data_IF_129432658654
#
_entry.id   IF_129432658654
#
_cell.length_a   1.000
_cell.length_b   1.000
_cell.length_c   1.000
_cell.angle_alpha   90.00
_cell.angle_beta   90.00
_cell.angle_gamma   90.00
#
_symmetry.space_group_name_H-M   'P 1'
#
loop_
_entity.id
_entity.type
_entity.pdbx_description
1 polymer ?
#
# COMPACT_ATOMS: atom_id res chain seq x y z
N UNK A 1 -23.05 -49.87 6.53
CA UNK A 1 -23.09 -48.78 6.46
C UNK A 1 -22.81 -47.42 6.91
N UNK A 2 -22.33 -47.67 8.33
CA UNK A 2 -21.87 -46.31 9.15
C UNK A 2 -20.52 -46.17 9.20
N UNK A 3 -19.66 -47.33 8.61
CA UNK A 3 -18.18 -46.96 8.36
C UNK A 3 -17.71 -46.00 6.72
N UNK A 4 -18.98 -46.50 6.27
CA UNK A 4 -19.19 -45.68 4.57
C UNK A 4 -19.66 -44.52 4.58
N UNK A 5 -20.78 -44.10 6.14
CA UNK A 5 -21.00 -42.85 5.84
C UNK A 5 -19.69 -41.98 6.38
N UNK A 6 -18.87 -42.47 7.47
CA UNK A 6 -17.99 -41.63 7.81
C UNK A 6 -16.62 -41.36 6.81
N UNK A 7 -16.69 -42.38 6.22
CA UNK A 7 -15.66 -42.06 4.77
C UNK A 7 -15.79 -41.42 3.80
N UNK A 8 -17.00 -41.09 3.52
CA UNK A 8 -17.77 -40.28 2.93
C UNK A 8 -17.30 -38.66 3.51
N UNK A 9 -17.74 -39.12 4.98
CA UNK A 9 -17.71 -37.50 5.16
C UNK A 9 -16.43 -36.95 5.39
N UNK A 10 -15.40 -37.70 5.51
CA UNK A 10 -13.91 -37.35 5.64
C UNK A 10 -13.57 -37.44 3.95
N UNK A 11 -13.88 -37.56 3.18
CA UNK A 11 -13.61 -37.19 1.73
C UNK A 11 -14.22 -35.90 1.42
N UNK A 12 -15.31 -35.60 1.81
CA UNK A 12 -16.13 -34.41 1.95
C UNK A 12 -15.03 -33.03 2.87
N UNK A 13 -14.77 -33.51 4.12
CA UNK A 13 -13.83 -32.35 4.89
C UNK A 13 -12.89 -32.55 4.11
N UNK A 14 -12.30 -33.26 3.52
CA UNK A 14 -10.62 -33.28 2.98
C UNK A 14 -10.95 -32.62 1.29
N UNK A 15 -12.37 -33.04 0.55
CA UNK A 15 -12.04 -31.89 -0.69
C UNK A 15 -12.22 -30.28 -0.48
N UNK A 16 -13.23 -30.13 1.10
CA UNK A 16 -13.26 -28.90 1.39
C UNK A 16 -12.10 -28.29 1.59
N UNK A 17 -10.87 -28.79 2.55
CA UNK A 17 -9.70 -28.22 2.99
C UNK A 17 -8.61 -28.38 1.65
N UNK A 18 -9.03 -28.75 -0.15
CA UNK A 18 -8.63 -28.71 -0.83
C UNK A 18 -9.26 -27.65 -2.44
N UNK A 19 -9.78 -26.84 -1.62
CA UNK A 19 -10.30 -25.67 -2.42
C UNK A 19 -9.00 -24.48 -1.87
N UNK A 20 -8.74 -24.28 -3.21
CA UNK A 20 -7.70 -23.80 -3.31
C UNK A 20 -7.55 -22.21 -3.36
N UNK A 21 -6.82 -21.57 -2.55
CA UNK A 21 -7.25 -20.19 -2.21
C UNK A 21 -7.08 -19.30 -2.57
N UNK A 22 -7.82 -18.57 -3.14
CA UNK A 22 -7.53 -17.94 -4.40
C UNK A 22 -6.69 -16.84 -4.16
N UNK A 23 -5.68 -16.21 -4.73
CA UNK A 23 -4.42 -15.69 -4.01
C UNK A 23 -4.87 -14.05 -3.92
N UNK A 24 -4.24 -13.45 -3.26
CA UNK A 24 -5.02 -12.37 -3.00
C UNK A 24 -4.07 -10.72 -3.91
N UNK A 25 -3.28 -11.14 -4.04
CA UNK A 25 -2.21 -10.36 -5.17
C UNK A 25 -2.92 -10.44 -6.44
N UNK A 26 -3.04 -9.18 -7.01
CA UNK A 26 -3.62 -9.19 -8.79
C UNK A 26 -2.21 -9.62 -9.18
N UNK A 27 -1.20 -9.90 -9.30
CA UNK A 27 -0.01 -10.57 -10.28
C UNK A 27 -0.26 -11.81 -10.36
N UNK A 28 -0.57 -12.51 -8.99
CA UNK A 28 -0.69 -13.76 -8.54
C UNK A 28 -1.95 -14.67 -9.33
N UNK A 29 -3.14 -13.66 -9.48
CA UNK A 29 -4.17 -14.18 -10.08
C UNK A 29 -3.83 -14.93 -11.81
N UNK A 30 -4.75 -15.65 -11.78
CA UNK A 30 -4.94 -16.27 -13.01
C UNK A 30 -5.99 -15.81 -13.34
N UNK A 31 -6.18 -15.28 -14.97
CA UNK A 31 -7.00 -14.34 -15.21
C UNK A 31 -9.10 -15.44 -15.19
N UNK A 32 -8.78 -16.92 -15.08
CA UNK A 32 -10.37 -17.49 -14.85
C UNK A 32 -10.91 -17.09 -13.17
N UNK A 33 -9.63 -16.71 -12.59
CA UNK A 33 -10.22 -16.16 -11.18
C UNK A 33 -10.59 -15.43 -11.11
N UNK A 34 -10.31 -14.55 -11.88
CA UNK A 34 -10.37 -13.01 -11.22
C UNK A 34 -12.01 -12.12 -11.29
N UNK A 35 -12.77 -12.88 -12.08
CA UNK A 35 -14.81 -12.41 -11.66
C UNK A 35 -14.96 -13.52 -9.87
N UNK A 36 -13.65 -14.57 -9.75
CA UNK A 36 -14.14 -14.51 -8.34
C UNK A 36 -13.54 -14.45 -7.42
N UNK A 37 -12.81 -13.43 -7.48
CA UNK A 37 -11.45 -12.52 -6.65
C UNK A 37 -12.32 -11.21 -6.19
N UNK A 38 -12.97 -11.28 -7.65
CA UNK A 38 -13.50 -9.54 -7.76
C UNK A 38 -15.01 -9.51 -6.61
N UNK A 39 -15.83 -10.86 -6.91
CA UNK A 39 -16.63 -10.91 -6.38
C UNK A 39 -16.48 -11.36 -4.15
N UNK A 40 -15.43 -11.85 -4.41
CA UNK A 40 -15.06 -12.53 -2.99
C UNK A 40 -14.64 -11.20 -1.93
N UNK A 41 -13.85 -10.18 -2.71
CA UNK A 41 -13.18 -9.14 -2.23
C UNK A 41 -14.49 -7.85 -1.91
N UNK A 42 -15.70 -8.25 -2.85
CA UNK A 42 -16.39 -7.19 -2.28
C UNK A 42 -16.45 -5.96 -3.65
N UNK A 43 -15.68 -6.78 -4.69
CA UNK A 43 -15.00 -5.44 -5.37
C UNK A 43 -13.99 -4.09 -4.71
N UNK A 44 -13.43 -4.37 -3.59
CA UNK A 44 -12.64 -3.68 -3.27
C UNK A 44 -10.55 -4.19 -3.24
N UNK A 45 -9.78 -3.06 -3.71
CA UNK A 45 -8.66 -3.32 -4.36
C UNK A 45 -7.94 -2.42 -3.31
N UNK A 46 -6.88 -3.02 -2.77
CA UNK A 46 -6.16 -2.21 -1.80
C UNK A 46 -4.44 -1.98 -3.07
N UNK A 47 -4.66 -0.50 -2.37
CA UNK A 47 -2.84 0.02 -3.16
C UNK A 47 -2.17 0.64 -2.61
N UNK A 48 -1.19 -0.78 -2.04
CA UNK A 48 -0.13 -0.20 -1.58
C UNK A 48 1.22 0.57 -1.91
N UNK A 49 1.00 1.70 -1.56
CA UNK A 49 1.95 2.99 -2.34
C UNK A 49 2.97 2.97 -1.21
N UNK A 50 4.67 2.52 -1.97
CA UNK A 50 5.20 2.91 -1.00
C UNK A 50 6.19 3.99 -2.03
N UNK A 51 7.90 4.10 -1.66
CA UNK A 51 9.09 5.05 -1.75
C UNK A 51 10.26 4.46 -1.80
N UNK A 52 10.95 4.81 -3.30
CA UNK A 52 12.30 4.23 -3.23
C UNK A 52 13.19 5.40 -2.65
N UNK A 53 13.49 5.37 -1.46
CA UNK A 53 14.26 6.22 -0.43
C UNK A 53 15.88 5.85 0.05
N UNK A 54 16.05 7.21 0.92
CA UNK A 54 17.20 6.72 1.85
C UNK A 54 16.69 6.79 2.85
N UNK A 55 16.69 5.39 3.55
CA UNK A 55 16.70 5.08 5.38
C UNK A 55 17.77 5.27 6.49
N UNK A 56 18.92 6.57 6.15
CA UNK A 56 19.53 6.16 6.62
C UNK A 56 20.66 5.32 6.00
N UNK A 57 22.12 4.91 6.70
CA UNK A 57 22.95 3.56 6.38
C UNK A 57 22.50 1.95 6.61
N UNK A 58 21.82 1.98 7.51
CA UNK A 58 21.56 1.03 8.10
C UNK A 58 20.00 0.06 6.96
N UNK A 59 18.92 1.21 6.44
CA UNK A 59 18.00 0.13 6.16
C UNK A 59 18.14 0.46 4.72
N UNK A 60 17.08 -0.42 3.74
CA UNK A 60 17.25 -0.93 2.74
C UNK A 60 16.56 0.62 1.57
N UNK A 61 16.59 0.77 0.79
CA UNK A 61 16.02 1.75 -0.09
C UNK A 61 14.47 1.44 0.00
N UNK A 62 14.06 0.56 -0.35
CA UNK A 62 12.68 0.03 -0.87
C UNK A 62 11.98 -0.23 0.75
N UNK A 63 12.19 0.04 1.79
CA UNK A 63 11.57 -0.07 3.43
C UNK A 63 10.17 0.12 3.54
N UNK A 64 9.77 1.63 2.50
CA UNK A 64 8.45 1.76 2.51
C UNK A 64 7.69 0.94 1.77
N UNK A 65 8.08 0.18 0.37
CA UNK A 65 7.40 -0.95 -0.12
C UNK A 65 7.42 -2.68 0.53
N UNK A 66 8.54 -2.52 1.16
CA UNK A 66 8.47 -3.60 1.96
C UNK A 66 7.59 -3.59 2.93
N UNK A 67 7.82 -2.54 4.32
CA UNK A 67 6.56 -3.10 5.24
C UNK A 67 5.01 -2.61 5.03
N UNK A 68 4.50 -1.89 3.29
CA UNK A 68 3.31 -1.69 2.99
C UNK A 68 2.86 -3.03 2.04
N UNK A 69 3.15 -3.60 2.01
CA UNK A 69 3.23 -5.37 0.91
C UNK A 69 2.80 -6.22 2.21
N UNK A 70 3.94 -6.24 3.49
CA UNK A 70 3.31 -7.06 4.22
C UNK A 70 1.90 -6.49 5.32
N UNK A 71 1.83 -4.98 5.09
CA UNK A 71 0.68 -4.73 6.06
C UNK A 71 -0.73 -5.35 5.30
N UNK A 72 -0.53 -5.11 3.99
CA UNK A 72 -1.46 -5.54 2.72
C UNK A 72 -1.81 -7.35 3.37
N UNK A 73 -0.83 -7.79 3.28
CA UNK A 73 -0.54 -9.59 2.86
C UNK A 73 -1.03 -9.79 4.15
N UNK A 74 -1.60 -9.08 5.58
CA UNK A 74 -1.10 -9.28 6.66
C UNK A 74 -2.99 -9.00 7.01
N UNK A 75 -3.52 -7.87 6.49
CA UNK A 75 -4.87 -7.47 6.69
C UNK A 75 -5.45 -8.21 6.16
N UNK A 76 -5.26 -9.12 4.16
CA UNK A 76 -6.00 -9.53 3.42
C UNK A 76 -5.94 -11.26 3.83
N UNK A 77 -5.75 -11.50 5.60
CA UNK A 77 -5.96 -12.79 6.12
C UNK A 77 -7.18 -12.67 7.25
N UNK A 78 -7.61 -11.16 7.42
CA UNK A 78 -8.82 -11.12 8.34
C UNK A 78 -9.87 -10.59 7.49
N UNK A 79 -9.43 -9.92 6.39
CA UNK A 79 -10.65 -9.80 5.36
C UNK A 79 -10.27 -9.72 3.74
N UNK A 80 -10.50 -10.33 3.21
CA UNK A 80 -10.12 -10.51 1.55
C UNK A 80 -10.13 -9.35 1.00
N UNK A 81 -9.53 -8.96 0.23
CA UNK A 81 -9.15 -7.99 -0.52
C UNK A 81 -8.41 -7.90 -1.61
N UNK A 82 -8.74 -7.80 -3.28
CA UNK A 82 -7.21 -7.89 -3.96
C UNK A 82 -6.51 -6.79 -3.78
N UNK A 83 -4.98 -7.34 -3.57
CA UNK A 83 -3.62 -6.21 -3.25
C UNK A 83 -3.65 -6.19 -4.85
N UNK A 84 -3.34 -4.88 -5.40
CA UNK A 84 -2.86 -4.57 -6.36
C UNK A 84 -1.45 -4.52 -6.09
N UNK A 85 -0.51 -4.83 -7.15
CA UNK A 85 0.99 -5.22 -7.66
C UNK A 85 2.02 -3.83 -6.56
N UNK A 86 3.42 -4.20 -6.91
CA UNK A 86 3.83 -3.49 -6.25
C UNK A 86 4.19 -2.02 -6.78
N UNK A 87 3.53 -0.83 -6.47
CA UNK A 87 3.40 0.78 -6.32
C UNK A 87 4.21 1.22 -5.30
N UNK A 88 5.22 1.85 -6.26
CA UNK A 88 6.37 2.70 -5.70
C UNK A 88 6.78 4.45 -6.31
N UNK A 89 5.44 4.79 -7.18
CA UNK A 89 5.83 5.39 -7.62
C UNK A 89 4.68 6.93 -6.57
N UNK A 90 5.31 7.60 -6.04
CA UNK A 90 4.82 8.65 -4.88
C UNK A 90 5.80 9.79 -4.95
N UNK A 91 5.24 11.00 -3.97
CA UNK A 91 5.90 12.06 -4.14
C UNK A 91 7.34 11.63 -3.13
N UNK A 92 8.50 12.27 -3.44
CA UNK A 92 9.74 12.52 -2.55
C UNK A 92 10.51 13.45 -2.77
N UNK A 93 10.34 14.56 -2.13
CA UNK A 93 11.05 16.07 -2.55
C UNK A 93 11.96 16.36 -1.60
N UNK A 94 12.06 15.79 -0.56
CA UNK A 94 12.71 15.73 1.00
C UNK A 94 13.94 14.67 0.42
N UNK A 95 13.90 13.51 -0.44
CA UNK A 95 14.79 12.61 -0.54
C UNK A 95 15.28 12.86 -1.94
N UNK A 96 15.20 13.48 -2.74
CA UNK A 96 14.80 14.10 -4.37
C UNK A 96 16.42 13.85 -5.11
N UNK A 97 17.58 14.47 -4.18
CA UNK A 97 18.56 14.62 -4.39
C UNK A 97 19.69 13.85 -3.49
N UNK A 98 19.13 12.86 -2.60
CA UNK A 98 20.07 11.65 -1.78
C UNK A 98 19.64 10.54 -3.09
N UNK A 99 21.24 10.49 -3.19
CA UNK A 99 21.88 9.04 -4.34
C UNK A 99 20.75 7.34 -4.04
N UNK A 100 20.03 7.26 -4.55
CA UNK A 100 19.54 6.11 -4.91
C UNK A 100 18.04 6.33 -4.82
N UNK A 101 17.12 7.36 -4.36
CA UNK A 101 16.13 7.95 -4.49
C UNK A 101 15.60 8.16 -5.99
N UNK A 102 14.36 7.30 -6.13
CA UNK A 102 13.34 7.66 -7.66
C UNK A 102 12.52 8.39 -7.31
N UNK A 103 13.11 9.67 -7.59
CA UNK A 103 11.85 10.68 -8.09
C UNK A 103 11.45 11.53 -8.85
N UNK A 104 10.21 10.75 -9.55
CA UNK A 104 9.61 11.32 -10.65
C UNK A 104 9.36 13.01 -10.74
N UNK A 105 8.77 13.56 -11.67
CA UNK A 105 8.07 14.80 -11.36
C UNK A 105 6.72 14.75 -10.98
N UNK A 106 6.20 15.91 -10.49
CA UNK A 106 5.11 15.50 -9.64
C UNK A 106 3.74 15.57 -10.82
N UNK A 107 3.53 15.97 -12.07
CA UNK A 107 2.81 16.08 -13.03
C UNK A 107 2.73 14.52 -13.09
N UNK A 108 4.01 13.95 -13.42
CA UNK A 108 3.89 12.43 -13.81
C UNK A 108 3.11 11.60 -13.12
N UNK A 109 3.41 11.66 -11.88
CA UNK A 109 3.00 11.09 -10.24
C UNK A 109 1.70 11.32 -10.41
N UNK A 110 0.98 12.41 -10.88
CA UNK A 110 -0.40 12.26 -10.48
C UNK A 110 -1.13 12.12 -11.75
N UNK A 111 -0.82 11.95 -12.95
CA UNK A 111 -0.94 11.47 -14.04
C UNK A 111 -1.03 9.71 -14.07
N UNK A 112 0.00 9.30 -13.17
CA UNK A 112 0.16 7.75 -13.35
C UNK A 112 -1.09 7.27 -12.28
N UNK A 113 -1.12 8.28 -11.22
CA UNK A 113 -2.11 7.73 -9.82
C UNK A 113 -3.45 7.69 -10.26
N UNK A 114 -3.74 8.65 -11.18
CA UNK A 114 -4.94 9.13 -11.69
C UNK A 114 -5.49 7.57 -12.40
N UNK A 115 -4.79 7.71 -13.86
CA UNK A 115 -4.89 6.25 -14.59
C UNK A 115 -4.43 4.92 -13.85
N UNK A 116 -4.20 5.01 -12.45
CA UNK A 116 -4.13 3.23 -12.21
C UNK A 116 -4.92 3.56 -11.37
N UNK A 117 -5.95 4.02 -10.56
CA UNK A 117 -7.37 4.32 -10.32
C UNK A 117 -8.38 3.89 -11.71
N UNK A 118 -8.67 4.49 -12.99
CA UNK A 118 -9.27 4.18 -13.54
C UNK A 118 -9.39 2.83 -14.06
N UNK A 119 -7.90 2.63 -14.26
CA UNK A 119 -7.56 0.99 -14.62
C UNK A 119 -7.76 0.19 -13.60
N UNK A 120 -8.13 0.57 -12.57
CA UNK A 120 -8.22 -0.68 -11.38
C UNK A 120 -9.76 -0.47 -11.35
N UNK A 121 -10.29 0.83 -11.79
CA UNK A 121 -11.70 0.77 -11.61
C UNK A 121 -12.54 0.30 -13.42
N UNK A 122 -11.79 0.01 -14.06
CA UNK A 122 -12.14 0.00 -15.21
C UNK A 122 -12.48 -2.40 -15.38
N UNK A 123 -11.57 -2.38 -14.67
CA UNK A 123 -11.01 -4.15 -14.46
C UNK A 123 -12.59 -4.29 -12.79
N UNK A 124 -13.22 -3.58 -12.38
CA UNK A 124 -14.56 -3.28 -11.64
C UNK A 124 -14.45 -3.47 -10.44
N UNK A 125 -13.26 -3.29 -9.69
CA UNK A 125 -12.88 -2.38 -8.52
C UNK A 125 -13.71 -1.06 -7.96
N UNK A 126 -14.86 -1.04 -7.24
CA UNK A 126 -15.22 0.34 -7.18
C UNK A 126 -14.78 0.82 -5.74
N UNK A 127 -14.15 -0.11 -5.36
CA UNK A 127 -13.55 0.95 -3.63
C UNK A 127 -11.94 0.62 -3.39
N UNK A 128 -11.18 1.82 -3.66
CA UNK A 128 -9.62 1.55 -3.73
C UNK A 128 -9.06 1.95 -2.39
N UNK A 129 -8.80 1.00 -1.70
CA UNK A 129 -8.11 1.64 -0.29
C UNK A 129 -6.61 1.68 -0.51
N UNK A 130 -6.27 3.31 -0.28
CA UNK A 130 -4.69 3.33 -0.60
C UNK A 130 -3.98 3.29 0.80
N UNK A 131 -3.20 2.56 0.66
CA UNK A 131 -2.15 2.44 1.57
C UNK A 131 -1.13 2.63 1.98
N UNK A 132 -0.86 3.69 2.53
CA UNK A 132 0.56 4.11 2.30
C UNK A 132 1.79 4.11 3.44
N UNK A 133 3.10 3.84 2.78
CA UNK A 133 3.95 3.50 3.81
C UNK A 133 5.12 4.47 3.45
N UNK A 134 4.64 5.70 3.04
CA UNK A 134 5.73 7.02 3.09
C UNK A 134 5.57 8.18 3.81
N UNK A 135 5.95 8.52 4.63
CA UNK A 135 6.05 9.69 5.20
C UNK A 135 5.58 11.53 4.32
N UNK A 136 6.23 11.29 3.50
CA UNK A 136 5.99 12.53 2.62
C UNK A 136 4.77 12.40 1.42
N UNK A 137 3.85 11.20 1.92
CA UNK A 137 2.74 11.27 0.46
C UNK A 137 1.36 11.45 1.13
N UNK A 138 1.15 12.03 2.57
CA UNK A 138 -0.16 11.96 2.70
C UNK A 138 -0.84 12.84 2.95
N UNK A 139 -0.17 14.28 2.14
CA UNK A 139 -0.59 15.88 1.80
C UNK A 139 -1.10 15.61 0.27
N UNK A 140 -0.07 15.09 -0.61
CA UNK A 140 -0.59 14.42 -1.81
C UNK A 140 -1.61 13.73 -2.12
N UNK A 141 -1.75 12.66 -1.12
CA UNK A 141 -2.72 11.88 -1.41
C UNK A 141 -3.83 12.30 -1.02
N UNK A 142 -4.33 13.16 0.11
CA UNK A 142 -5.34 13.99 0.47
C UNK A 142 -5.66 14.83 -0.53
N UNK A 143 -4.66 15.71 -1.21
CA UNK A 143 -5.11 16.55 -2.33
C UNK A 143 -5.72 15.84 -3.30
N UNK A 144 -5.08 14.84 -3.55
CA UNK A 144 -5.70 13.87 -4.94
C UNK A 144 -6.76 13.39 -4.52
N UNK A 145 -7.52 12.81 -3.60
CA UNK A 145 -8.84 12.19 -3.39
C UNK A 145 -9.46 13.52 -3.34
N UNK A 146 -9.67 14.83 -2.49
CA UNK A 146 -10.11 15.90 -2.77
C UNK A 146 -10.34 16.78 -4.35
N UNK A 147 -9.85 16.51 -4.94
CA UNK A 147 -8.97 16.74 -6.68
C UNK A 147 -10.28 15.56 -7.48
N UNK A 148 -10.85 14.23 -7.04
CA UNK A 148 -11.95 13.32 -7.68
C UNK A 148 -12.96 14.10 -7.51
N UNK A 149 -13.51 14.62 -6.71
CA UNK A 149 -14.59 15.54 -6.75
C UNK A 149 -14.95 16.21 -7.60
N UNK A 150 -14.06 16.60 -8.83
CA UNK A 150 -14.25 17.42 -9.47
C UNK A 150 -14.68 16.80 -10.91
N UNK A 151 -15.41 15.68 -11.07
CA UNK A 151 -16.05 14.61 -11.95
C UNK A 151 -16.61 13.86 -11.30
N UNK A 152 -17.41 13.15 -12.02
CA UNK A 152 -17.97 11.64 -11.31
C UNK A 152 -17.20 10.40 -11.78
N UNK A 153 -16.82 9.40 -10.79
CA UNK A 153 -15.95 8.31 -10.96
C UNK A 153 -17.06 7.17 -10.48
N UNK A 154 -16.61 6.27 -11.18
CA UNK A 154 -17.38 4.62 -11.08
C UNK A 154 -16.74 3.81 -9.67
N UNK A 155 -16.22 4.55 -8.82
CA UNK A 155 -14.83 4.32 -7.91
C UNK A 155 -15.01 5.12 -6.51
N UNK A 156 -14.89 5.10 -5.49
CA UNK A 156 -14.55 5.79 -4.17
C UNK A 156 -13.23 5.43 -4.09
N UNK A 157 -12.38 6.36 -3.25
CA UNK A 157 -10.90 5.68 -3.09
C UNK A 157 -10.95 6.41 -1.26
N UNK A 158 -10.80 5.43 -0.33
CA UNK A 158 -10.07 5.38 0.98
C UNK A 158 -8.53 5.57 1.15
N UNK A 159 -8.45 6.50 2.03
CA UNK A 159 -7.00 6.74 2.51
C UNK A 159 -7.14 6.34 3.88
N UNK A 160 -5.99 4.96 3.95
CA UNK A 160 -5.58 4.30 5.32
C UNK A 160 -3.95 5.32 5.57
N UNK A 161 -3.75 5.94 6.64
CA UNK A 161 -2.56 6.52 6.95
C UNK A 161 -2.20 6.12 8.44
N UNK A 162 -0.86 5.41 8.55
CA UNK A 162 -1.06 4.54 9.70
C UNK A 162 -0.47 5.68 10.51
N UNK A 163 0.36 6.70 10.39
CA UNK A 163 0.88 7.74 11.59
C UNK A 163 -0.46 8.64 11.38
N UNK A 164 -0.85 8.77 12.61
CA UNK A 164 -1.52 9.45 13.44
C UNK A 164 -3.17 9.27 13.40
N UNK A 165 -3.59 8.21 12.47
CA UNK A 165 -5.23 8.25 12.30
C UNK A 165 -5.25 6.79 13.88
N UNK A 166 -4.59 6.05 14.32
CA UNK A 166 -4.73 5.43 15.23
C UNK A 166 -3.80 5.53 16.70
N UNK A 167 -4.47 6.08 17.72
CA UNK A 167 -3.84 6.63 18.87
C UNK A 167 -3.40 5.14 19.72
N UNK A 168 -3.92 4.28 19.61
CA UNK A 168 -3.02 2.81 20.39
C UNK A 168 -1.58 2.30 19.09
N UNK A 169 -1.79 1.92 17.61
CA UNK A 169 -0.81 1.87 17.08
C UNK A 169 0.10 3.17 17.47
N UNK A 170 -0.05 4.11 17.10
CA UNK A 170 1.04 5.90 18.12
C UNK A 170 1.12 5.21 19.16
N UNK A 171 1.01 4.97 20.23
CA UNK A 171 1.02 4.70 21.50
C UNK A 171 2.49 3.80 21.82
N UNK A 172 1.71 2.52 20.93
CA UNK A 172 2.96 1.47 20.65
C UNK A 172 3.94 1.64 19.95
N UNK A 173 3.95 1.79 18.56
CA UNK A 173 5.27 2.77 18.37
C UNK A 173 5.91 3.41 18.79
N UNK A 174 5.52 4.36 20.08
CA UNK A 174 6.29 5.09 20.35
C UNK A 174 7.00 4.78 21.51
N UNK A 175 6.68 3.46 22.26
CA UNK A 175 7.29 2.53 22.96
C UNK A 175 8.27 1.91 22.53
N UNK A 176 8.10 1.14 21.11
CA UNK A 176 9.29 0.86 20.24
C UNK A 176 10.11 1.53 20.34
N UNK A 177 9.85 2.56 19.91
CA UNK A 177 10.92 3.46 18.96
C UNK A 177 12.25 3.81 19.94
N UNK A 178 13.06 3.26 19.64
CA UNK A 178 14.29 3.84 20.59
C UNK A 178 15.00 5.32 20.20
N UNK A 179 15.23 5.73 19.30
CA UNK A 179 15.77 6.85 18.74
C UNK A 179 15.03 7.67 18.58
N UNK A 180 15.25 9.12 18.50
CA UNK A 180 14.33 10.11 18.21
C UNK A 180 13.83 10.10 17.04
N UNK A 181 12.55 10.15 16.68
CA UNK A 181 11.96 10.08 15.68
C UNK A 181 12.43 10.76 14.57
N UNK A 182 12.59 12.11 15.15
CA UNK A 182 13.36 13.56 14.26
C UNK A 182 14.68 12.89 13.15
N UNK A 183 15.28 11.60 13.36
CA UNK A 183 16.05 11.06 12.88
C UNK A 183 15.84 9.79 11.92
N UNK A 184 15.10 9.73 12.08
CA UNK A 184 14.05 7.96 11.71
C UNK A 184 13.88 8.35 10.11
N UNK A 185 12.57 9.81 10.14
CA UNK A 185 12.31 10.39 8.88
C UNK A 185 12.78 11.32 8.38
N UNK A 186 13.61 11.38 7.48
CA UNK A 186 13.96 12.95 7.01
C UNK A 186 12.88 13.71 7.62
N UNK A 187 13.27 14.17 8.44
CA UNK A 187 12.19 15.77 9.37
C UNK A 187 11.75 16.64 7.54
N UNK A 188 10.37 16.20 7.08
CA UNK A 188 9.78 17.80 6.87
C UNK A 188 9.92 18.88 7.62
N UNK A 189 10.20 18.73 8.78
CA UNK A 189 10.95 20.10 9.38
C UNK A 189 12.26 20.36 9.03
N UNK A 190 12.27 21.16 8.03
CA UNK A 190 13.66 21.57 8.03
C UNK A 190 13.90 22.61 9.03
N UNK A 191 14.75 21.88 10.13
CA UNK A 191 15.67 23.15 10.78
C UNK A 191 16.63 22.99 9.75
N UNK A 192 16.84 24.82 9.69
CA UNK A 192 17.51 25.22 8.99
C UNK A 192 18.64 25.93 9.89
N UNK A 193 19.83 24.10 10.26
CA UNK A 193 21.33 24.54 10.25
C UNK A 193 22.03 23.70 10.40
N UNK A 194 23.20 23.66 9.82
CA UNK A 194 24.21 22.96 9.52
C UNK A 194 24.03 21.74 8.34
N UNK A 195 23.94 22.30 6.95
CA UNK A 195 24.79 22.01 6.36
C UNK A 195 24.76 22.69 4.96
N UNK A 196 25.49 24.17 5.10
CA UNK A 196 26.54 24.83 4.78
C UNK A 196 27.73 23.49 4.49
N UNK A 197 28.00 23.04 2.69
CA UNK A 197 28.86 23.78 2.23
C UNK A 197 28.76 23.07 0.90
N UNK A 198 28.97 23.33 -0.27
CA UNK A 198 29.46 23.60 -1.52
C UNK A 198 28.59 23.75 -2.85
N UNK A 199 28.56 24.64 -3.81
CA UNK A 199 29.28 25.59 -3.83
C UNK A 199 28.85 26.02 -5.21
N UNK A 200 28.18 27.31 -5.39
CA UNK A 200 28.06 28.16 -6.60
C UNK A 200 29.65 28.16 -7.13
N UNK A 201 29.63 27.83 -8.31
CA UNK A 201 30.23 28.00 -9.40
C UNK A 201 29.77 27.65 -10.52
#
# INVERSE_FOLDING_TARGET
MKTYLLLFAALLLSAYSFAQQIPARWDELVASDFPAALAKSSKTCILPIGILEKHGPHSPLGTDLIHVREWAAHAVKSEYAVVFPDYFYGQINEARHQPGTFALPSKVIWDLLEATCDEIARNGFDKIVILNGHGGNPEFIQFFMQSLLNKRHSYAVYFYNPHGADKEYTDQYRKMHKSAIEGDQMPAKVKPRRCFTIAQI
#
